data_IF_298507923072
#
_entry.id   IF_298507923072
#
_cell.length_a   1.000
_cell.length_b   1.000
_cell.length_c   1.000
_cell.angle_alpha   90.00
_cell.angle_beta   90.00
_cell.angle_gamma   90.00
#
_symmetry.space_group_name_H-M   'P 1'
#
loop_
_entity.id
_entity.type
_entity.pdbx_description
1 polymer ?
#
# COMPACT_ATOMS: atom_id res chain seq x y z
N UNK A 1 -7.16 -5.13 21.48
CA UNK A 1 -6.67 -5.62 19.89
C UNK A 1 -5.42 -6.23 20.81
N UNK A 2 -4.42 -7.29 20.06
CA UNK A 2 -3.48 -8.01 20.63
C UNK A 2 -1.87 -6.94 20.31
N UNK A 3 -2.30 -6.16 19.51
CA UNK A 3 -1.26 -5.31 19.62
C UNK A 3 -1.06 -4.06 20.14
N UNK A 4 -2.01 -3.73 21.10
CA UNK A 4 -1.52 -2.85 22.22
C UNK A 4 -1.18 -3.63 23.21
N UNK A 5 -0.94 -4.95 23.88
CA UNK A 5 -0.64 -5.56 24.67
C UNK A 5 0.84 -6.02 24.17
N UNK A 6 1.00 -6.09 22.76
CA UNK A 6 2.73 -6.46 22.12
C UNK A 6 3.40 -5.13 22.54
N UNK A 7 2.77 -3.81 22.54
CA UNK A 7 3.69 -2.55 22.52
C UNK A 7 3.79 -2.59 24.48
N UNK A 8 3.02 -2.96 25.06
CA UNK A 8 3.42 -2.65 26.67
C UNK A 8 4.23 -3.73 27.19
N UNK A 9 4.51 -5.31 26.68
CA UNK A 9 5.79 -6.30 26.54
C UNK A 9 6.97 -4.92 26.21
N UNK A 10 6.77 -4.55 25.11
CA UNK A 10 8.02 -3.40 24.07
C UNK A 10 8.57 -2.79 25.97
N UNK A 11 7.62 -1.86 25.76
CA UNK A 11 7.93 -1.05 27.10
C UNK A 11 8.45 -1.77 28.20
N UNK A 12 8.01 -2.47 28.36
CA UNK A 12 8.17 -3.42 29.73
C UNK A 12 9.69 -4.23 29.75
N UNK A 13 10.17 -4.45 28.40
CA UNK A 13 11.29 -4.37 28.36
C UNK A 13 12.86 -3.94 28.02
N UNK A 14 12.13 -2.08 28.05
CA UNK A 14 12.87 -1.43 28.49
C UNK A 14 13.14 -0.04 26.87
N UNK A 15 11.90 -1.04 26.02
CA UNK A 15 11.81 0.05 24.29
C UNK A 15 10.63 1.30 24.94
N UNK A 16 11.41 2.09 24.12
CA UNK A 16 10.66 3.53 23.90
C UNK A 16 9.35 3.31 23.20
N UNK A 17 8.25 3.28 23.61
CA UNK A 17 7.09 2.86 22.52
C UNK A 17 6.36 4.38 22.52
N UNK A 18 6.14 5.31 20.94
CA UNK A 18 5.67 6.60 20.86
C UNK A 18 4.05 5.98 19.80
N UNK A 19 3.06 6.54 20.18
CA UNK A 19 2.12 6.47 19.43
C UNK A 19 2.38 7.83 18.08
N UNK A 20 2.21 7.53 16.72
CA UNK A 20 2.58 7.90 16.06
C UNK A 20 1.70 8.52 14.83
N UNK A 21 0.82 9.83 14.59
CA UNK A 21 -0.30 10.16 14.07
C UNK A 21 0.50 10.31 12.20
N UNK A 22 0.32 9.98 11.08
CA UNK A 22 0.85 10.25 10.05
C UNK A 22 -0.42 11.37 9.49
N UNK A 23 -1.18 11.74 9.40
CA UNK A 23 -2.36 11.86 9.06
C UNK A 23 -3.11 11.67 7.66
N UNK A 24 -2.93 9.82 7.96
CA UNK A 24 -3.28 9.89 6.59
C UNK A 24 -4.56 9.33 6.36
N UNK A 25 -5.08 9.34 5.33
CA UNK A 25 -6.75 8.72 5.07
C UNK A 25 -6.93 7.52 4.37
N UNK A 26 -7.92 7.38 3.90
CA UNK A 26 -8.17 6.38 3.32
C UNK A 26 -8.26 6.11 1.76
N UNK A 27 -7.54 7.38 1.41
CA UNK A 27 -7.24 7.80 -0.08
C UNK A 27 -5.70 7.21 -0.16
N UNK A 28 -5.13 6.70 0.98
CA UNK A 28 -3.97 5.95 0.62
C UNK A 28 -4.04 4.84 0.76
N UNK A 29 -5.24 4.19 1.00
CA UNK A 29 -5.15 2.27 0.69
C UNK A 29 -5.92 2.39 -0.78
N UNK A 30 -6.50 3.34 -1.45
CA UNK A 30 -7.25 3.46 -2.18
C UNK A 30 -6.02 3.71 -3.33
N UNK A 31 -4.87 4.70 -3.38
CA UNK A 31 -3.60 4.72 -4.32
C UNK A 31 -3.31 3.94 -4.13
N UNK A 32 -2.96 3.03 -3.07
CA UNK A 32 -1.59 1.86 -2.94
C UNK A 32 -2.36 0.73 -3.99
N UNK A 33 -3.83 0.83 -3.67
CA UNK A 33 -4.39 -0.15 -4.96
C UNK A 33 -4.31 -0.29 -6.11
N UNK A 34 -4.72 1.11 -6.39
CA UNK A 34 -4.34 1.73 -7.78
C UNK A 34 -3.03 1.46 -8.41
N UNK A 35 -2.03 1.96 -7.55
CA UNK A 35 -0.80 1.53 -7.93
C UNK A 35 -0.70 -0.16 -8.44
N UNK A 36 -1.18 -0.56 -7.59
CA UNK A 36 -0.62 -2.14 -7.56
C UNK A 36 -1.84 -2.55 -8.74
N UNK A 37 -2.78 -2.28 -9.38
CA UNK A 37 -3.41 -2.52 -10.01
C UNK A 37 -2.97 -1.93 -11.70
N UNK A 38 -2.18 -0.62 -11.77
CA UNK A 38 -1.91 -0.19 -12.69
C UNK A 38 -0.49 -1.62 -12.59
N UNK A 39 0.06 -1.80 -12.70
CA UNK A 39 1.43 -2.58 -12.64
C UNK A 39 1.09 -4.31 -12.55
N UNK A 40 0.65 -4.18 -11.67
CA UNK A 40 0.84 -5.89 -11.34
C UNK A 40 -0.79 -6.35 -12.18
N UNK A 41 -1.76 -5.90 -11.87
CA UNK A 41 -3.13 -6.03 -13.13
C UNK A 41 -2.58 -6.10 -14.40
N UNK A 42 -2.13 -4.84 -14.91
CA UNK A 42 -1.85 -5.31 -16.40
C UNK A 42 -0.73 -6.46 -16.85
N UNK A 43 0.26 -6.51 -16.36
CA UNK A 43 0.96 -7.79 -16.64
C UNK A 43 -0.17 -9.01 -16.08
N UNK A 44 -0.75 -9.23 -15.43
CA UNK A 44 -1.78 -10.71 -14.97
C UNK A 44 -2.99 -10.24 -16.44
N UNK A 45 -3.15 -9.25 -16.57
CA UNK A 45 -3.73 -9.20 -17.87
C UNK A 45 -3.54 -9.81 -19.05
N UNK A 46 -2.24 -10.22 -19.29
CA UNK A 46 -1.60 -10.54 -20.39
C UNK A 46 -1.57 -12.20 -20.71
N UNK A 47 -2.05 -12.80 -19.15
CA UNK A 47 -2.39 -13.93 -18.98
C UNK A 47 -4.20 -14.68 -19.07
N UNK A 48 -4.87 -13.73 -19.00
CA UNK A 48 -6.31 -13.41 -19.53
C UNK A 48 -6.86 -14.75 -20.04
N UNK A 49 -6.31 -14.71 -21.45
CA UNK A 49 -6.87 -15.67 -22.63
C UNK A 49 -6.65 -16.57 -22.05
N UNK A 50 -4.97 -17.19 -21.77
CA UNK A 50 -4.89 -18.70 -22.22
C UNK A 50 -4.97 -19.30 -20.60
N UNK A 51 -5.24 -18.28 -19.62
CA UNK A 51 -4.96 -18.83 -17.77
C UNK A 51 -6.24 -18.47 -17.40
N UNK A 52 -6.87 -17.78 -17.64
CA UNK A 52 -7.94 -17.06 -16.81
C UNK A 52 -8.98 -17.68 -16.35
N UNK A 53 -9.58 -19.17 -16.98
CA UNK A 53 -10.01 -20.30 -16.28
C UNK A 53 -9.71 -20.92 -14.92
N UNK A 54 -7.74 -20.59 -15.02
CA UNK A 54 -7.22 -20.82 -13.91
C UNK A 54 -7.13 -20.28 -12.81
N UNK A 55 -7.40 -18.73 -12.70
CA UNK A 55 -7.86 -17.82 -11.83
C UNK A 55 -8.48 -17.86 -11.14
N UNK A 56 -8.21 -17.12 -9.70
CA UNK A 56 -9.34 -17.22 -8.58
C UNK A 56 -10.23 -15.91 -8.73
N UNK A 57 -11.38 -15.95 -8.93
CA UNK A 57 -11.80 -14.56 -9.11
C UNK A 57 -11.90 -13.21 -9.07
N UNK A 58 -10.82 -13.03 -7.66
CA UNK A 58 -10.06 -11.90 -7.50
C UNK A 58 -8.94 -11.58 -8.29
N UNK A 59 -8.05 -12.53 -8.66
CA UNK A 59 -6.84 -12.17 -9.52
C UNK A 59 -7.42 -12.18 -10.95
N UNK A 60 -8.40 -12.54 -11.20
CA UNK A 60 -9.42 -12.47 -12.74
C UNK A 60 -9.64 -10.78 -12.72
N UNK A 61 -10.52 -10.96 -11.41
CA UNK A 61 -10.90 -8.94 -11.54
C UNK A 61 -9.85 -8.16 -11.54
N UNK A 62 -8.98 -8.47 -11.40
CA UNK A 62 -7.76 -7.21 -10.80
C UNK A 62 -7.07 -7.01 -12.03
N UNK A 63 -6.79 -8.47 -12.69
CA UNK A 63 -6.27 -8.46 -13.99
C UNK A 63 -7.39 -7.40 -15.17
N UNK A 64 -8.91 -7.51 -14.84
CA UNK A 64 -9.76 -6.86 -16.02
C UNK A 64 -9.67 -5.63 -15.43
N UNK A 65 -9.48 -5.64 -14.38
CA UNK A 65 -9.45 -3.64 -13.61
C UNK A 65 -8.20 -3.25 -14.18
N UNK A 66 -6.92 -3.30 -14.25
CA UNK A 66 -5.24 -3.14 -14.73
C UNK A 66 -5.82 -2.98 -16.62
N UNK A 67 -6.31 -3.49 -16.93
CA UNK A 67 -6.43 -3.46 -18.04
C UNK A 67 -6.95 -1.94 -18.52
N UNK A 68 -8.08 -1.56 -17.82
CA UNK A 68 -8.66 -0.51 -18.02
C UNK A 68 -7.52 0.98 -17.01
N UNK A 69 -6.81 0.25 -16.41
CA UNK A 69 -5.89 1.61 -15.51
C UNK A 69 -5.14 2.61 -16.72
N UNK A 70 -5.17 3.86 -16.40
CA UNK A 70 -4.33 4.70 -17.32
C UNK A 70 -2.99 5.25 -16.79
N UNK A 71 -2.22 5.31 -17.43
CA UNK A 71 -0.83 5.98 -17.27
C UNK A 71 -1.47 7.53 -16.27
N UNK A 72 -2.18 8.77 -16.59
CA UNK A 72 -2.67 9.52 -15.34
C UNK A 72 -2.92 9.03 -14.04
N UNK A 73 -3.85 7.83 -14.08
CA UNK A 73 -4.24 7.46 -12.89
C UNK A 73 -3.05 6.79 -11.72
N UNK A 74 -1.65 6.72 -12.78
CA UNK A 74 -0.93 5.95 -11.98
C UNK A 74 -0.29 6.80 -11.43
N UNK A 75 0.48 7.93 -11.95
CA UNK A 75 0.97 9.11 -12.24
C UNK A 75 0.25 9.99 -10.61
N UNK A 76 -0.85 9.86 -10.75
CA UNK A 76 -1.83 10.51 -9.52
C UNK A 76 -1.51 9.91 -8.39
N UNK A 77 -0.99 8.19 -8.11
CA UNK A 77 -0.84 7.70 -7.02
C UNK A 77 0.80 7.72 -6.40
N UNK A 78 1.26 8.36 -7.55
CA UNK A 78 2.71 9.12 -7.15
C UNK A 78 2.74 10.34 -6.18
N UNK A 79 2.15 10.76 -6.81
CA UNK A 79 1.74 12.55 -5.98
C UNK A 79 1.26 11.94 -4.45
N UNK A 80 0.51 11.09 -4.36
CA UNK A 80 0.28 10.24 -2.73
C UNK A 80 0.93 10.13 -2.14
N UNK A 81 1.75 9.17 -3.08
CA UNK A 81 3.11 8.12 -2.34
C UNK A 81 4.14 9.68 -1.71
N UNK A 82 4.18 10.53 -2.69
CA UNK A 82 5.13 11.53 -2.59
C UNK A 82 4.46 12.34 -0.63
N UNK A 83 3.32 12.73 -0.74
CA UNK A 83 2.44 13.38 0.38
C UNK A 83 3.06 12.53 1.55
N UNK A 84 2.78 11.21 0.87
CA UNK A 84 3.30 10.31 2.16
C UNK A 84 4.60 10.22 2.83
N UNK A 85 5.53 10.46 2.16
CA UNK A 85 7.16 10.50 2.02
C UNK A 85 7.33 11.73 3.23
N UNK A 86 6.22 12.90 3.20
CA UNK A 86 6.47 14.45 3.73
C UNK A 86 6.32 14.24 5.49
N UNK A 87 5.22 13.43 5.62
CA UNK A 87 4.98 13.10 6.86
C UNK A 87 5.66 11.67 7.27
N UNK A 88 6.42 10.71 6.78
CA UNK A 88 7.19 9.75 7.27
C UNK A 88 8.37 9.79 7.29
N UNK A 89 8.83 10.67 6.13
CA UNK A 89 10.26 11.22 5.98
C UNK A 89 10.91 11.23 7.39
N UNK A 90 10.88 12.57 7.61
CA UNK A 90 10.86 13.08 9.24
C UNK A 90 10.86 12.16 10.69
N UNK A 91 10.19 11.03 10.52
CA UNK A 91 10.31 10.14 11.88
C UNK A 91 11.19 9.47 11.59
N UNK A 92 11.65 8.71 10.41
CA UNK A 92 12.58 7.94 9.52
C UNK A 92 13.92 8.43 10.22
N UNK A 93 14.28 9.65 10.49
CA UNK A 93 15.26 10.51 10.75
C UNK A 93 15.68 11.12 12.04
N UNK A 94 14.42 11.11 12.83
CA UNK A 94 14.71 11.06 13.97
C UNK A 94 15.51 9.97 15.22
N UNK A 95 15.05 8.92 14.69
CA UNK A 95 15.65 7.14 14.75
C UNK A 95 17.51 7.34 14.79
N UNK A 96 17.74 8.03 13.92
CA UNK A 96 19.25 8.17 13.31
C UNK A 96 20.34 8.77 14.44
N UNK A 97 20.07 9.03 15.75
CA UNK A 97 20.84 9.55 16.39
C UNK A 97 20.31 8.94 17.94
#
# INVERSE_FOLDING_TARGET
>A
GNMLAACDVFRSLGATVEEVDLGWDDGVLKAGMAYLEHLFGASLSQLLAEHGSDMTSYARRFAEDGQKSKATDFVATLDVAARMYQTLGPLLRSEEH
#
